data_IF_549057958432
#
_entry.id   IF_549057958432
#
_cell.length_a   1.000
_cell.length_b   1.000
_cell.length_c   1.000
_cell.angle_alpha   90.00
_cell.angle_beta   90.00
_cell.angle_gamma   90.00
#
_symmetry.space_group_name_H-M   'P 1'
#
loop_
_entity.id
_entity.type
_entity.pdbx_description
1 polymer ?
#
# COMPACT_ATOMS: atom_id res chain seq x y z
N UNK A 1 -5.99 8.96 22.87
CA UNK A 1 -6.15 8.42 21.90
C UNK A 1 -7.18 9.90 21.15
N UNK A 2 -7.11 10.08 19.80
CA UNK A 2 -8.27 10.89 18.95
C UNK A 2 -9.49 10.12 18.76
N UNK A 3 -11.07 10.25 19.09
CA UNK A 3 -12.04 9.84 18.93
C UNK A 3 -12.14 10.24 17.40
N UNK A 4 -12.63 9.26 16.59
CA UNK A 4 -12.58 9.21 15.28
C UNK A 4 -14.17 8.93 14.52
N UNK A 5 -15.11 10.37 14.35
CA UNK A 5 -16.16 10.50 14.05
C UNK A 5 -16.66 9.43 12.93
N UNK A 6 -17.89 9.59 12.54
CA UNK A 6 -18.68 9.00 11.24
C UNK A 6 -18.06 7.49 11.17
N UNK A 7 -17.26 6.76 12.09
CA UNK A 7 -17.01 5.22 11.47
C UNK A 7 -18.58 4.28 11.23
N UNK A 8 -18.36 3.79 10.59
CA UNK A 8 -19.60 2.79 9.98
C UNK A 8 -19.11 1.75 11.06
N UNK A 9 -19.88 0.85 11.92
CA UNK A 9 -19.46 -0.22 12.83
C UNK A 9 -20.15 -1.16 12.30
N UNK A 10 -19.95 -2.12 11.55
CA UNK A 10 -20.57 -3.47 11.41
C UNK A 10 -20.64 -4.79 12.47
N UNK A 11 -22.01 -5.02 12.65
CA UNK A 11 -22.42 -6.00 13.10
C UNK A 11 -22.71 -7.43 12.69
N UNK A 12 -22.30 -8.36 12.98
CA UNK A 12 -22.84 -9.57 12.01
C UNK A 12 -23.07 -10.82 13.21
N UNK A 13 -23.85 -11.04 13.17
CA UNK A 13 -24.43 -11.90 14.32
C UNK A 13 -25.23 -13.39 13.14
N UNK A 14 -24.67 -14.67 13.14
CA UNK A 14 -24.97 -15.62 11.73
C UNK A 14 -25.82 -15.17 10.90
N UNK A 15 -27.29 -14.67 10.39
CA UNK A 15 -27.34 -14.41 9.31
C UNK A 15 -27.96 -12.73 9.50
N UNK A 16 -27.84 -12.56 10.23
CA UNK A 16 -28.67 -11.03 10.56
C UNK A 16 -27.08 -9.95 10.72
N UNK A 17 -27.38 -9.39 9.91
CA UNK A 17 -26.05 -7.78 10.02
C UNK A 17 -26.91 -6.43 10.43
N UNK A 18 -26.17 -6.22 12.04
CA UNK A 18 -26.21 -4.62 11.70
C UNK A 18 -25.33 -3.60 11.38
N UNK A 19 -25.54 -2.35 11.25
CA UNK A 19 -24.67 -1.14 11.28
C UNK A 19 -25.65 0.08 11.78
N UNK A 20 -24.42 0.51 12.32
CA UNK A 20 -24.50 1.70 12.96
C UNK A 20 -23.29 3.08 12.70
N UNK A 21 -23.31 4.07 13.40
CA UNK A 21 -22.03 4.59 13.02
C UNK A 21 -21.35 5.75 14.50
N UNK A 22 -20.53 5.93 14.51
CA UNK A 22 -20.34 6.76 15.97
C UNK A 22 -20.09 8.23 15.75
N UNK A 23 -20.49 8.62 16.72
CA UNK A 23 -20.56 10.13 16.99
C UNK A 23 -19.63 10.70 16.87
N UNK A 24 -19.58 12.51 16.84
CA UNK A 24 -18.72 13.53 16.96
C UNK A 24 -17.57 13.32 17.63
N UNK A 25 -18.00 12.83 18.83
CA UNK A 25 -17.09 12.47 20.33
C UNK A 25 -16.28 10.71 19.91
N UNK A 26 -16.61 9.91 19.02
CA UNK A 26 -16.40 8.76 18.58
C UNK A 26 -16.86 7.72 19.02
N UNK A 27 -17.81 7.62 19.95
CA UNK A 27 -19.10 6.82 20.86
C UNK A 27 -19.60 5.96 19.35
N UNK A 28 -20.19 4.75 19.58
CA UNK A 28 -21.41 4.47 19.07
C UNK A 28 -21.76 3.18 19.98
N UNK A 29 -23.44 3.45 20.07
CA UNK A 29 -24.29 2.70 20.70
C UNK A 29 -25.32 1.84 19.67
N UNK A 30 -25.55 0.71 20.13
CA UNK A 30 -26.59 -0.66 19.38
C UNK A 30 -27.53 -1.22 20.42
N UNK A 31 -28.96 -0.85 20.61
CA UNK A 31 -29.75 -1.24 21.66
C UNK A 31 -30.51 -2.49 21.19
N UNK A 32 -30.91 -2.47 19.61
CA UNK A 32 -31.81 -3.64 19.23
C UNK A 32 -30.88 -5.21 18.81
N UNK A 33 -29.73 -4.96 19.25
CA UNK A 33 -28.79 -6.10 19.05
C UNK A 33 -30.06 -7.78 19.85
N UNK A 34 -30.36 -9.00 19.18
CA UNK A 34 -30.63 -9.76 19.96
C UNK A 34 -29.41 -10.33 20.24
N UNK A 35 -29.92 -10.66 21.90
CA UNK A 35 -28.73 -11.53 22.65
C UNK A 35 -28.86 -12.88 22.38
N UNK A 36 -27.86 -13.07 21.29
CA UNK A 36 -27.40 -14.46 20.95
C UNK A 36 -26.16 -15.34 21.53
N UNK A 37 -26.45 -16.43 22.29
CA UNK A 37 -25.36 -17.33 22.68
C UNK A 37 -24.58 -17.76 21.65
N UNK A 38 -24.32 -16.96 20.61
CA UNK A 38 -23.19 -16.72 19.77
C UNK A 38 -22.14 -15.74 19.52
N UNK A 39 -20.64 -16.07 19.09
CA UNK A 39 -19.88 -15.40 18.75
C UNK A 39 -20.52 -14.44 17.40
N UNK A 40 -20.57 -13.14 17.28
CA UNK A 40 -20.56 -12.47 16.12
C UNK A 40 -19.20 -11.52 15.79
N UNK A 41 -19.38 -11.06 14.36
CA UNK A 41 -18.31 -10.31 13.52
C UNK A 41 -18.60 -9.21 13.91
N UNK A 42 -17.41 -8.07 14.41
CA UNK A 42 -17.73 -7.25 14.29
C UNK A 42 -16.51 -6.15 13.77
N UNK A 43 -16.74 -5.26 13.10
CA UNK A 43 -16.28 -4.57 11.97
C UNK A 43 -16.61 -3.28 12.45
N UNK A 44 -14.98 -2.14 12.67
CA UNK A 44 -14.91 -0.38 12.28
C UNK A 44 -14.68 -0.51 11.00
N UNK A 45 -15.48 0.64 10.14
CA UNK A 45 -14.32 0.74 8.76
C UNK A 45 -14.68 2.98 8.62
N UNK A 46 -13.81 3.18 8.05
CA UNK A 46 -13.73 4.36 8.08
C UNK A 46 -12.82 4.77 6.88
N UNK A 47 -13.02 5.63 5.66
CA UNK A 47 -12.48 6.32 4.45
C UNK A 47 -11.01 6.87 5.09
N UNK A 48 -9.75 6.24 4.67
CA UNK A 48 -8.56 6.60 5.62
C UNK A 48 -8.07 5.84 6.70
N UNK A 49 -8.88 5.08 7.07
CA UNK A 49 -8.50 4.01 8.25
C UNK A 49 -8.54 2.69 7.33
N UNK A 50 -7.34 1.68 8.17
CA UNK A 50 -7.66 -0.07 7.94
C UNK A 50 -8.94 -0.84 8.90
N UNK A 51 -9.80 -0.95 8.18
CA UNK A 51 -10.44 -1.51 9.16
C UNK A 51 -9.98 -2.69 10.10
N UNK A 52 -10.60 -2.36 10.78
CA UNK A 52 -10.65 -3.42 12.63
C UNK A 52 -11.80 -3.95 12.56
N UNK A 53 -11.44 -5.81 12.67
CA UNK A 53 -12.38 -6.75 12.57
C UNK A 53 -11.62 -7.61 13.98
N UNK A 54 -13.21 -7.86 14.59
CA UNK A 54 -13.06 -8.61 16.09
C UNK A 54 -14.21 -9.37 15.73
N UNK A 55 -14.03 -10.85 16.71
CA UNK A 55 -14.98 -11.55 17.06
C UNK A 55 -15.54 -11.28 18.70
N UNK A 56 -16.78 -11.42 19.08
CA UNK A 56 -16.77 -11.51 20.56
C UNK A 56 -18.62 -12.09 20.32
N UNK A 57 -18.66 -11.97 21.77
CA UNK A 57 -20.02 -12.68 22.12
C UNK A 57 -20.83 -11.16 22.63
N UNK A 58 -22.15 -10.77 21.95
CA UNK A 58 -22.79 -9.83 22.48
C UNK A 58 -24.03 -9.90 23.67
N UNK A 59 -23.97 -9.76 24.78
CA UNK A 59 -24.72 -9.99 26.13
C UNK A 59 -25.11 -8.46 26.49
N UNK A 60 -25.85 -8.15 27.13
CA UNK A 60 -26.44 -6.94 28.33
C UNK A 60 -24.82 -6.31 28.34
N UNK A 61 -25.12 -5.02 27.92
CA UNK A 61 -24.02 -3.96 28.36
C UNK A 61 -22.67 -4.25 27.89
N UNK A 62 -22.39 -5.05 26.79
CA UNK A 62 -21.36 -5.13 26.24
C UNK A 62 -20.29 -4.07 25.55
N UNK A 63 -19.59 -3.83 26.07
CA UNK A 63 -18.64 -2.60 25.22
C UNK A 63 -17.47 -3.14 24.55
N UNK A 64 -16.75 -2.57 23.23
CA UNK A 64 -15.48 -3.05 22.76
C UNK A 64 -15.42 -1.23 21.83
N UNK A 65 -13.89 -1.38 21.97
CA UNK A 65 -13.31 -0.28 21.46
C UNK A 65 -12.83 -0.73 20.40
N UNK A 66 -12.87 -0.06 19.13
CA UNK A 66 -11.96 -0.01 17.94
C UNK A 66 -10.93 1.15 17.85
N UNK A 67 -9.60 0.38 17.86
CA UNK A 67 -8.40 1.22 17.33
C UNK A 67 -8.20 0.96 15.69
N UNK A 68 -8.25 2.20 15.38
CA UNK A 68 -8.08 2.42 13.90
C UNK A 68 -6.91 3.07 13.76
N UNK A 69 -5.87 2.46 12.73
CA UNK A 69 -5.13 2.96 12.19
C UNK A 69 -5.25 3.41 10.77
N UNK A 70 -4.55 5.08 10.94
CA UNK A 70 -4.94 5.40 9.49
C UNK A 70 -3.94 5.22 8.85
N UNK A 71 -4.45 4.55 7.17
CA UNK A 71 -4.08 4.28 6.05
C UNK A 71 -3.89 5.90 5.47
N UNK A 72 -2.09 6.00 4.59
CA UNK A 72 -2.15 7.28 3.95
C UNK A 72 -2.78 7.43 2.79
N UNK A 73 -3.52 8.62 2.71
CA UNK A 73 -4.17 8.41 1.44
C UNK A 73 -3.37 7.96 -0.26
N UNK A 74 -2.37 8.43 -0.24
CA UNK A 74 -1.74 7.74 -1.27
C UNK A 74 -0.47 7.47 -0.99
N UNK A 75 -0.15 6.09 -1.10
CA UNK A 75 1.18 5.46 -0.76
C UNK A 75 1.42 4.23 -2.03
N UNK A 76 2.23 4.61 -1.83
CA UNK A 76 3.03 4.27 -3.08
C UNK A 76 4.49 3.34 -2.81
N UNK A 77 4.70 1.89 -2.44
CA UNK A 77 5.46 1.28 -2.20
C UNK A 77 6.66 0.86 -3.71
N UNK A 78 7.74 1.04 -3.62
CA UNK A 78 8.64 1.27 -4.84
C UNK A 78 9.70 0.40 -4.09
N UNK A 79 10.24 -0.65 -4.68
CA UNK A 79 10.85 -1.68 -4.54
C UNK A 79 11.74 -2.09 -5.78
N UNK A 80 12.99 -1.61 -6.04
CA UNK A 80 14.08 -2.37 -7.17
C UNK A 80 14.83 -3.85 -6.19
N UNK A 81 14.14 -4.52 -7.60
CA UNK A 81 14.66 -5.95 -6.95
C UNK A 81 15.71 -6.52 -8.26
N UNK A 82 17.25 -6.79 -7.95
CA UNK A 82 18.31 -6.74 -8.35
C UNK A 82 18.40 -8.52 -8.14
N UNK A 83 19.37 -9.54 -8.45
CA UNK A 83 19.82 -10.70 -8.10
C UNK A 83 20.43 -11.12 -9.60
N UNK A 84 20.61 -12.74 -9.30
CA UNK A 84 21.27 -13.33 -10.57
C UNK A 84 20.19 -14.10 -11.43
N UNK A 85 19.39 -14.09 -10.74
CA UNK A 85 17.91 -14.67 -11.57
C UNK A 85 17.64 -13.54 -12.45
N UNK A 86 17.64 -12.35 -12.48
CA UNK A 86 17.52 -11.28 -13.00
C UNK A 86 18.33 -10.31 -14.01
N UNK A 87 18.29 -10.39 -15.18
CA UNK A 87 19.32 -10.07 -16.27
C UNK A 87 19.26 -8.38 -16.11
N UNK A 88 18.10 -7.85 -15.83
CA UNK A 88 17.63 -6.42 -15.57
C UNK A 88 17.16 -6.08 -14.21
N UNK A 89 17.25 -4.85 -13.95
CA UNK A 89 16.80 -4.33 -12.38
C UNK A 89 15.64 -4.62 -12.57
N UNK A 90 14.03 -5.26 -11.60
CA UNK A 90 12.92 -5.55 -11.83
C UNK A 90 12.48 -4.32 -10.55
N UNK A 91 11.62 -3.41 -11.42
CA UNK A 91 10.55 -2.35 -10.30
C UNK A 91 9.39 -2.93 -9.90
N UNK A 92 9.27 -3.03 -8.76
CA UNK A 92 7.92 -3.43 -7.95
C UNK A 92 7.69 -1.98 -7.48
N UNK A 93 6.08 -2.07 -7.93
CA UNK A 93 5.34 -0.47 -7.39
C UNK A 93 4.11 -1.37 -6.96
N UNK A 94 3.96 -0.96 -5.66
CA UNK A 94 2.42 -1.26 -5.35
C UNK A 94 1.88 -0.30 -4.30
N UNK A 95 0.56 -0.20 -4.60
CA UNK A 95 -0.02 0.69 -4.18
C UNK A 95 -0.59 0.46 -2.98
N UNK A 96 -0.75 1.08 -1.76
CA UNK A 96 -0.34 0.73 -0.45
C UNK A 96 -1.28 1.55 0.10
N UNK A 97 -1.78 2.87 -1.02
CA UNK A 97 -2.85 3.56 -0.23
C UNK A 97 -4.48 3.18 -0.65
N UNK A 98 -5.58 4.32 -0.03
CA UNK A 98 -6.55 3.81 -0.51
C UNK A 98 -7.25 4.32 -1.39
N UNK A 99 -6.70 5.29 -1.83
CA UNK A 99 -7.10 5.90 -3.48
C UNK A 99 -6.11 5.17 -4.50
N UNK A 100 -6.85 5.78 -5.44
CA UNK A 100 -6.23 5.37 -6.83
C UNK A 100 -5.04 6.74 -7.42
N UNK A 101 -4.24 6.22 -8.04
CA UNK A 101 -2.77 7.43 -8.58
C UNK A 101 -3.55 6.88 -10.12
N UNK A 102 -3.03 8.60 -10.42
CA UNK A 102 -3.46 8.67 -11.70
C UNK A 102 -2.14 9.08 -12.65
N UNK A 103 -1.64 8.81 -13.56
CA UNK A 103 -0.58 9.01 -14.86
C UNK A 103 0.47 8.83 -13.58
N UNK A 104 0.60 7.59 -13.25
CA UNK A 104 1.44 7.12 -12.50
C UNK A 104 2.68 6.74 -13.77
N UNK A 105 4.39 7.23 -13.33
CA UNK A 105 5.16 7.81 -14.22
C UNK A 105 6.62 7.47 -13.56
N UNK A 106 7.49 6.86 -13.92
CA UNK A 106 8.60 6.83 -13.92
C UNK A 106 9.66 7.80 -14.49
N UNK A 107 10.18 8.41 -13.69
CA UNK A 107 10.76 9.69 -14.11
C UNK A 107 11.76 10.11 -13.46
N UNK A 108 12.58 9.83 -13.08
CA UNK A 108 13.85 10.05 -12.30
C UNK A 108 14.19 8.45 -11.58
N UNK A 109 15.30 8.20 -12.58
CA UNK A 109 16.30 7.22 -11.61
C UNK A 109 17.77 7.66 -11.61
N UNK A 110 18.14 7.96 -10.59
CA UNK A 110 19.77 8.61 -10.39
C UNK A 110 20.31 7.12 -10.13
N UNK A 111 21.57 6.61 -11.01
CA UNK A 111 22.93 5.89 -11.06
C UNK A 111 24.30 6.37 -10.58
N UNK A 112 24.28 6.49 -9.56
CA UNK A 112 25.80 6.81 -9.27
C UNK A 112 26.55 5.38 -9.36
N UNK A 113 28.07 5.83 -10.13
CA UNK A 113 29.21 5.04 -10.12
C UNK A 113 29.74 4.59 -11.98
N UNK A 114 30.24 4.13 -11.75
CA UNK A 114 31.15 3.51 -13.52
C UNK A 114 30.15 2.86 -14.10
N UNK A 115 29.05 3.68 -14.07
CA UNK A 115 27.52 2.59 -14.98
C UNK A 115 27.47 4.07 -16.06
N UNK A 116 27.20 3.47 -17.28
CA UNK A 116 26.45 4.16 -18.51
C UNK A 116 25.06 3.65 -18.19
N UNK A 117 24.45 4.68 -18.44
CA UNK A 117 22.73 4.38 -17.97
C UNK A 117 22.21 5.11 -19.17
N UNK A 118 20.67 4.47 -19.66
CA UNK A 118 19.68 4.94 -20.54
C UNK A 118 18.40 4.63 -19.83
N UNK A 119 17.89 5.83 -18.97
CA UNK A 119 16.35 5.66 -18.73
C UNK A 119 15.89 6.94 -19.74
N UNK A 120 14.58 6.01 -20.03
CA UNK A 120 13.32 6.50 -20.95
C UNK A 120 12.37 6.38 -20.00
N UNK A 121 11.97 7.72 -19.84
CA UNK A 121 10.55 8.33 -18.99
C UNK A 121 9.43 7.18 -19.70
N UNK A 122 8.77 6.00 -18.51
CA UNK A 122 7.97 5.55 -19.12
C UNK A 122 6.57 5.21 -18.14
N UNK A 123 5.65 6.22 -19.11
CA UNK A 123 4.09 5.85 -18.53
C UNK A 123 3.88 4.57 -18.09
N UNK A 124 3.68 4.40 -16.16
CA UNK A 124 3.07 3.05 -16.43
C UNK A 124 1.45 2.59 -16.20
N UNK A 125 1.23 3.24 -16.13
CA UNK A 125 -0.32 3.30 -16.01
C UNK A 125 -1.40 4.78 -15.95
N UNK A 126 -2.14 4.57 -16.92
CA UNK A 126 -3.19 5.95 -16.70
C UNK A 126 -4.10 5.95 -15.44
N UNK A 127 -4.19 4.85 -14.51
CA UNK A 127 -4.77 4.81 -13.61
C UNK A 127 -4.54 3.49 -12.72
N UNK A 128 -3.76 3.46 -11.21
CA UNK A 128 -3.26 2.52 -10.84
C UNK A 128 -4.36 2.07 -9.96
N UNK A 129 -4.77 0.69 -9.95
CA UNK A 129 -5.62 -0.02 -8.59
C UNK A 129 -4.97 -0.42 -7.88
N UNK A 130 -5.55 -0.81 -6.81
CA UNK A 130 -4.77 -1.83 -5.25
C UNK A 130 -4.01 -3.25 -5.67
N UNK A 131 -3.37 -3.18 -6.55
CA UNK A 131 -2.36 -4.19 -7.27
C UNK A 131 -1.17 -3.97 -7.94
N UNK A 132 -0.33 -5.58 -7.07
CA UNK A 132 0.81 -5.69 -7.28
C UNK A 132 1.34 -5.43 -9.12
N UNK A 133 1.59 -3.87 -9.14
CA UNK A 133 2.25 -4.17 -10.87
C UNK A 133 3.58 -4.26 -10.73
N UNK A 134 4.29 -4.72 -11.31
CA UNK A 134 5.34 -5.79 -11.78
C UNK A 134 6.09 -5.23 -13.01
N UNK A 135 7.00 -4.01 -13.68
CA UNK A 135 7.91 -3.64 -14.64
C UNK A 135 8.69 -4.60 -14.45
N UNK A 136 8.52 -5.64 -15.51
CA UNK A 136 9.77 -6.84 -16.20
C UNK A 136 10.32 -6.14 -17.43
N UNK A 137 9.87 -5.34 -17.90
CA UNK A 137 10.36 -4.88 -18.92
C UNK A 137 10.71 -3.30 -19.04
N UNK A 138 11.31 -2.48 -18.52
CA UNK A 138 11.93 -1.41 -18.65
C UNK A 138 12.91 -1.07 -20.07
N UNK A 139 12.41 -0.56 -20.77
CA UNK A 139 13.18 -0.22 -21.94
C UNK A 139 14.36 0.24 -21.78
N UNK A 140 15.46 -0.06 -20.65
CA UNK A 140 16.36 0.63 -19.96
C UNK A 140 17.86 -0.34 -20.30
N UNK A 141 18.71 -0.05 -20.45
CA UNK A 141 20.12 -0.87 -20.97
C UNK A 141 20.92 -0.26 -19.75
N UNK A 142 21.70 -0.88 -18.87
CA UNK A 142 22.77 -0.49 -18.08
C UNK A 142 24.36 -1.65 -18.09
N UNK A 143 25.35 -0.50 -18.26
CA UNK A 143 26.53 -0.94 -18.74
C UNK A 143 27.33 -0.46 -17.83
N UNK A 144 28.07 -1.16 -17.15
CA UNK A 144 28.74 -0.75 -16.35
C UNK A 144 29.67 -1.53 -15.50
N UNK A 145 31.31 -1.04 -14.47
CA UNK A 145 32.07 -1.89 -13.67
C UNK A 145 32.43 -1.35 -12.35
N UNK A 146 31.44 -1.99 -11.37
CA UNK A 146 31.97 -1.31 -10.42
C UNK A 146 30.62 -1.09 -9.47
N UNK A 147 29.96 -0.26 -8.31
CA UNK A 147 29.31 -0.59 -7.43
C UNK A 147 28.16 0.31 -8.07
N UNK A 148 26.85 0.23 -7.94
CA UNK A 148 26.00 1.34 -8.04
C UNK A 148 24.87 1.30 -6.84
N UNK A 149 24.39 2.84 -6.88
CA UNK A 149 23.14 2.93 -6.86
C UNK A 149 21.68 3.33 -7.35
N UNK A 150 20.60 2.62 -7.28
CA UNK A 150 19.51 3.33 -8.43
C UNK A 150 18.47 3.64 -6.92
N UNK A 151 17.82 4.86 -7.35
CA UNK A 151 16.86 5.18 -6.77
C UNK A 151 15.71 5.38 -7.94
N UNK A 152 14.07 4.94 -7.84
CA UNK A 152 13.41 5.59 -8.59
C UNK A 152 12.20 6.21 -8.35
N UNK A 153 12.13 7.55 -8.76
CA UNK A 153 11.44 8.36 -8.39
C UNK A 153 10.00 8.19 -9.05
N UNK A 154 8.53 8.47 -8.89
CA UNK A 154 7.17 7.82 -9.62
C UNK A 154 6.51 8.75 -9.33
N UNK A 155 6.15 9.36 -10.58
CA UNK A 155 5.53 10.71 -9.85
C UNK A 155 4.18 10.54 -10.85
N UNK A 156 3.00 10.76 -10.10
CA UNK A 156 1.42 10.96 -10.26
C UNK A 156 0.90 12.75 -10.20
N UNK A 157 -0.21 12.67 -10.73
CA UNK A 157 -1.16 13.76 -10.12
C UNK A 157 -1.08 14.28 -8.80
N UNK A 158 -1.42 13.03 -7.76
CA UNK A 158 -1.33 13.24 -6.68
C UNK A 158 -0.33 13.51 -6.13
N UNK A 159 1.12 13.42 -6.47
CA UNK A 159 2.48 13.55 -5.75
C UNK A 159 3.66 12.70 -6.85
N UNK A 160 5.07 12.71 -5.85
CA UNK A 160 5.95 11.89 -6.24
C UNK A 160 6.65 11.37 -4.87
N UNK A 161 6.45 9.93 -5.37
CA UNK A 161 6.83 9.05 -4.42
C UNK A 161 8.53 8.27 -4.84
N UNK A 162 9.29 8.11 -4.23
CA UNK A 162 10.67 7.47 -4.02
C UNK A 162 10.99 6.06 -3.68
N UNK A 163 11.46 5.47 -4.65
CA UNK A 163 12.51 3.97 -3.66
C UNK A 163 13.14 4.62 -2.77
N UNK A 164 13.33 3.64 -1.62
CA UNK A 164 14.49 3.39 -0.97
C UNK A 164 16.02 3.27 -1.98
N UNK A 165 17.03 3.72 -1.70
CA UNK A 165 18.18 3.25 -2.24
C UNK A 165 18.62 1.95 -2.38
N UNK A 166 18.71 1.15 -3.05
CA UNK A 166 19.56 -0.18 -3.42
C UNK A 166 20.32 -0.29 -4.49
N UNK A 167 21.28 -1.04 -3.94
CA UNK A 167 22.85 -0.93 -4.01
C UNK A 167 22.38 -2.15 -5.15
N UNK A 168 23.70 -2.51 -6.21
CA UNK A 168 23.85 -3.43 -6.98
C UNK A 168 25.60 -3.31 -7.34
N UNK A 169 25.91 -4.39 -7.99
CA UNK A 169 27.10 -4.35 -8.68
C UNK A 169 27.08 -4.80 -9.96
N UNK A 170 27.78 -4.14 -11.14
CA UNK A 170 28.12 -4.33 -12.13
C UNK A 170 29.21 -4.85 -12.57
N UNK A 171 29.12 -5.90 -13.56
CA UNK A 171 30.14 -6.34 -13.73
C UNK A 171 30.21 -7.13 -15.56
N UNK A 172 30.53 -6.15 -16.32
CA UNK A 172 30.71 -6.09 -17.97
C UNK A 172 29.49 -5.54 -19.06
N UNK A 173 29.64 -5.81 -19.97
CA UNK A 173 28.01 -5.66 -20.54
C UNK A 173 26.83 -6.51 -20.21
N UNK A 174 26.96 -7.24 -19.67
CA UNK A 174 25.70 -8.08 -19.08
C UNK A 174 25.92 -8.08 -17.42
N UNK A 175 24.95 -7.88 -17.51
CA UNK A 175 24.37 -7.92 -15.78
C UNK A 175 24.83 -9.28 -14.92
N UNK A 176 25.55 -9.69 -14.22
CA UNK A 176 26.01 -10.36 -13.12
C UNK A 176 25.42 -9.71 -11.57
N UNK A 177 24.40 -9.96 -11.24
CA UNK A 177 23.94 -10.19 -9.35
C UNK A 177 23.84 -10.96 -8.99
N UNK A 178 24.30 -11.01 -7.48
CA UNK A 178 24.36 -12.39 -6.31
C UNK A 178 22.98 -11.87 -6.17
#
# INVERSE_FOLDING_TARGET
MNPVSEVEITISCRDNTFVCFSNKNGYYERDDLPIVFCTCDISASKEGYATSYHEMSIGENSMHNFTLNSIPYYALDVNVLTGASFPSPLIRIKKTGNRNLHNVRITNTSISGNVLYNNQNVLIANILEPEDITINQLNTWMIGLGTFTIQVTVTCDEGTFQSDLVNGLLIGPIVFIP
#
